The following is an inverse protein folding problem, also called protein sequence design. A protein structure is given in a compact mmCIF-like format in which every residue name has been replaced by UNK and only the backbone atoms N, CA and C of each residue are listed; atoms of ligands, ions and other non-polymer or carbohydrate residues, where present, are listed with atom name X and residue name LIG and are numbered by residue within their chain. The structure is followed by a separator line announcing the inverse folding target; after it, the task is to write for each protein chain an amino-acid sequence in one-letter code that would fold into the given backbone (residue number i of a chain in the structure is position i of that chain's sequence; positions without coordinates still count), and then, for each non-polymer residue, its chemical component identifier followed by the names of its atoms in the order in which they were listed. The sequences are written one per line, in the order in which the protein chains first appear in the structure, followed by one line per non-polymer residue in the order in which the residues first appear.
data_IF_764021308620
#
_entry.id   IF_764021308620
#
_cell.length_a   1.000
_cell.length_b   1.000
_cell.length_c   1.000
_cell.angle_alpha   90.00
_cell.angle_beta   90.00
_cell.angle_gamma   90.00
#
_symmetry.space_group_name_H-M   'P 1'
#
loop_
_entity.id
_entity.type
_entity.pdbx_description
1 polymer ?
#
# COMPACT_ATOMS: atom_id res chain seq x y z
N UNK A 1 -19.20 -8.74 -22.16
CA UNK A 1 -17.94 -9.18 -21.19
C UNK A 1 -18.44 -10.40 -20.19
N UNK A 2 -19.56 -10.65 -19.87
CA UNK A 2 -19.72 -12.09 -19.29
C UNK A 2 -19.45 -13.35 -20.06
N UNK A 3 -19.66 -13.51 -21.35
CA UNK A 3 -19.39 -14.36 -21.83
C UNK A 3 -17.56 -15.35 -22.35
N UNK A 4 -17.04 -14.00 -22.10
CA UNK A 4 -15.51 -14.22 -22.02
C UNK A 4 -15.09 -14.65 -20.73
N UNK A 5 -15.22 -14.10 -19.54
CA UNK A 5 -15.42 -14.59 -18.28
C UNK A 5 -15.58 -16.04 -18.22
N UNK A 6 -16.76 -16.34 -18.09
CA UNK A 6 -17.62 -17.60 -18.43
C UNK A 6 -16.78 -18.87 -19.14
N UNK A 7 -16.56 -18.39 -20.23
CA UNK A 7 -15.20 -18.96 -20.96
C UNK A 7 -13.91 -19.44 -20.00
N UNK A 8 -13.41 -18.48 -20.08
CA UNK A 8 -12.27 -18.87 -18.47
C UNK A 8 -12.69 -19.12 -17.32
N UNK A 9 -13.55 -19.12 -16.89
CA UNK A 9 -13.98 -19.54 -16.16
C UNK A 9 -13.99 -21.32 -15.87
N UNK A 10 -14.83 -21.87 -17.04
CA UNK A 10 -15.15 -23.00 -17.13
C UNK A 10 -13.59 -23.87 -17.66
N UNK A 11 -12.33 -23.08 -17.75
CA UNK A 11 -11.43 -23.87 -17.95
C UNK A 11 -10.58 -24.07 -16.56
N UNK A 12 -10.75 -22.48 -15.99
CA UNK A 12 -10.21 -22.82 -14.61
C UNK A 12 -10.78 -24.23 -13.72
N UNK A 13 -12.19 -24.18 -13.63
CA UNK A 13 -13.11 -25.03 -13.38
C UNK A 13 -12.35 -26.49 -13.47
N UNK A 14 -11.94 -26.84 -15.04
CA UNK A 14 -11.73 -28.16 -15.30
C UNK A 14 -10.14 -28.64 -14.52
N UNK A 15 -9.18 -27.39 -14.76
CA UNK A 15 -8.09 -27.41 -14.23
C UNK A 15 -7.78 -28.31 -12.87
N UNK A 16 -9.07 -26.96 -12.07
CA UNK A 16 -9.07 -27.21 -10.42
C UNK A 16 -9.91 -28.86 -9.98
N UNK A 17 -10.68 -29.14 -10.71
CA UNK A 17 -11.25 -30.51 -10.86
C UNK A 17 -9.82 -31.51 -10.53
N UNK A 18 -9.13 -31.46 -12.70
CA UNK A 18 -7.94 -32.03 -12.28
C UNK A 18 -6.96 -32.11 -11.35
N UNK A 19 -6.36 -31.38 -10.83
CA UNK A 19 -5.82 -30.76 -9.35
C UNK A 19 -6.15 -31.59 -8.10
N UNK A 20 -7.47 -31.75 -7.85
CA UNK A 20 -8.43 -32.12 -7.02
C UNK A 20 -8.30 -33.99 -7.42
N UNK A 21 -8.73 -34.63 -8.35
CA UNK A 21 -8.80 -35.46 -8.22
C UNK A 21 -7.14 -36.32 -8.33
N UNK A 22 -6.00 -35.31 -9.17
CA UNK A 22 -4.46 -35.89 -9.06
C UNK A 22 -4.20 -35.88 -7.41
N UNK A 23 -4.53 -34.88 -6.96
CA UNK A 23 -3.81 -35.05 -5.16
C UNK A 23 -4.62 -36.20 -4.73
N UNK A 24 -6.24 -36.48 -4.47
CA UNK A 24 -6.49 -37.49 -4.26
C UNK A 24 -6.04 -39.01 -4.21
N UNK A 25 -5.97 -39.36 -5.72
CA UNK A 25 -4.58 -40.22 -5.95
C UNK A 25 -3.35 -40.42 -5.28
N UNK A 26 -2.95 -39.44 -5.67
CA UNK A 26 -1.26 -39.64 -5.22
C UNK A 26 -1.12 -39.37 -3.78
N UNK A 27 -2.25 -38.97 -3.12
CA UNK A 27 -2.57 -39.18 -1.57
C UNK A 27 -2.84 -40.82 -1.06
N UNK A 28 -3.42 -41.25 -1.71
CA UNK A 28 -4.05 -42.57 -1.84
C UNK A 28 -2.76 -43.70 -2.48
N UNK A 29 -2.39 -43.40 -3.65
CA UNK A 29 -1.08 -43.50 -4.35
C UNK A 29 0.50 -43.62 -2.85
N UNK A 30 0.63 -42.97 -1.97
CA UNK A 30 1.54 -42.54 -1.00
C UNK A 30 1.02 -43.52 0.37
N UNK A 31 0.03 -43.10 0.29
CA UNK A 31 -0.94 -44.09 1.58
C UNK A 31 -0.39 -45.40 1.67
N UNK A 32 -1.16 -46.34 0.29
CA UNK A 32 -0.46 -47.60 0.41
C UNK A 32 0.73 -47.75 -0.06
N UNK A 33 1.51 -47.28 -0.55
CA UNK A 33 2.77 -46.88 -0.20
C UNK A 33 3.53 -47.35 1.21
N UNK A 34 3.03 -46.18 2.20
CA UNK A 34 3.88 -46.21 3.38
C UNK A 34 2.98 -47.35 4.40
N UNK A 35 2.23 -47.86 3.81
CA UNK A 35 1.24 -49.15 4.23
C UNK A 35 2.16 -50.45 4.14
N UNK A 36 2.45 -50.45 2.68
CA UNK A 36 3.15 -51.76 2.12
C UNK A 36 4.63 -51.38 2.94
N UNK A 37 5.64 -50.38 3.24
CA UNK A 37 6.79 -50.29 3.71
C UNK A 37 6.26 -50.47 5.08
N UNK A 38 5.36 -49.92 5.65
CA UNK A 38 5.64 -49.97 7.19
C UNK A 38 5.24 -51.77 7.53
N UNK A 39 4.51 -52.92 6.68
CA UNK A 39 4.19 -53.98 6.43
C UNK A 39 5.60 -55.19 6.41
N UNK A 40 6.32 -54.29 5.41
CA UNK A 40 7.70 -55.17 5.24
C UNK A 40 8.94 -54.78 6.33
N UNK A 41 8.39 -53.67 7.23
CA UNK A 41 9.25 -53.18 7.99
C UNK A 41 9.03 -53.87 8.89
N UNK A 42 7.83 -54.64 9.62
CA UNK A 42 7.47 -55.53 10.60
C UNK A 42 7.73 -57.54 10.65
N UNK A 43 7.11 -57.33 8.92
CA UNK A 43 7.86 -58.78 9.02
C UNK A 43 9.41 -59.18 9.11
N UNK A 44 10.37 -58.23 8.63
CA UNK A 44 11.47 -58.14 8.84
C UNK A 44 11.90 -58.31 10.42
N UNK A 45 10.95 -57.17 10.98
CA UNK A 45 11.20 -57.39 12.60
C UNK A 45 10.45 -59.27 12.94
N UNK A 46 9.88 -59.25 12.37
CA UNK A 46 9.20 -60.68 13.47
C UNK A 46 10.22 -61.71 12.99
N UNK A 47 10.41 -61.73 11.76
CA UNK A 47 11.21 -63.27 11.17
C UNK A 47 13.10 -62.67 11.84
N UNK A 48 13.10 -61.64 12.57
CA UNK A 48 14.41 -61.67 13.51
C UNK A 48 14.45 -62.68 14.77
N UNK A 49 13.43 -63.12 15.07
CA UNK A 49 12.93 -64.01 15.96
C UNK A 49 13.89 -65.64 15.92
N UNK A 50 14.75 -65.73 17.23
CA UNK A 50 15.37 -66.82 16.77
C UNK A 50 15.18 -68.21 16.68
N UNK A 51 15.50 -68.89 15.10
CA UNK A 51 14.58 -70.27 14.62
C UNK A 51 13.82 -69.84 13.03
N UNK A 52 14.06 -68.64 12.95
CA UNK A 52 13.55 -68.60 11.32
C UNK A 52 13.82 -67.26 10.60
N UNK A 53 15.54 -67.43 10.70
CA UNK A 53 15.95 -66.11 10.08
C UNK A 53 15.85 -66.40 7.98
N UNK A 54 15.62 -64.80 8.08
CA UNK A 54 15.82 -64.70 6.22
C UNK A 54 16.83 -64.88 5.65
N UNK A 55 17.08 -65.47 4.43
CA UNK A 55 18.24 -66.28 3.93
C UNK A 55 18.25 -64.42 2.83
N UNK A 56 19.59 -64.20 2.77
CA UNK A 56 20.43 -62.93 2.60
C UNK A 56 19.79 -63.06 1.28
N UNK A 57 19.47 -63.70 0.15
CA UNK A 57 18.65 -63.43 -1.04
C UNK A 57 16.71 -63.36 -0.95
N UNK A 58 17.14 -63.81 -0.43
CA UNK A 58 15.24 -63.05 0.13
C UNK A 58 15.08 -61.31 1.26
N UNK A 59 16.20 -61.11 2.03
CA UNK A 59 16.83 -59.81 2.13
C UNK A 59 16.42 -58.84 1.00
N UNK A 60 17.46 -59.39 -0.45
CA UNK A 60 17.97 -58.48 -1.28
C UNK A 60 16.80 -58.29 -2.24
N UNK A 61 15.51 -59.53 -2.79
CA UNK A 61 15.24 -59.06 -3.03
C UNK A 61 13.67 -58.49 -2.62
N UNK A 62 13.60 -58.31 -1.29
CA UNK A 62 12.53 -57.50 -0.64
C UNK A 62 13.10 -55.82 -0.80
N UNK A 63 14.60 -55.91 -0.35
CA UNK A 63 15.18 -54.52 -1.26
C UNK A 63 14.83 -54.01 -2.35
N UNK A 64 14.96 -55.18 -3.42
CA UNK A 64 15.36 -54.49 -4.29
C UNK A 64 13.34 -54.20 -4.93
N UNK A 65 12.34 -54.91 -4.39
CA UNK A 65 10.94 -54.70 -4.70
C UNK A 65 10.53 -53.47 -4.36
N UNK A 66 11.35 -53.48 -2.86
CA UNK A 66 10.43 -51.85 -2.41
C UNK A 66 10.98 -50.59 -3.25
N UNK A 67 12.41 -50.69 -3.67
CA UNK A 67 13.24 -49.80 -4.35
C UNK A 67 12.62 -49.62 -5.61
N UNK A 68 12.59 -50.71 -6.41
CA UNK A 68 11.56 -50.58 -7.60
C UNK A 68 10.12 -50.19 -7.62
N UNK A 69 9.60 -50.41 -6.29
CA UNK A 69 8.18 -49.32 -6.56
C UNK A 69 8.04 -48.24 -5.91
N UNK A 70 9.22 -47.50 -5.18
CA UNK A 70 9.00 -46.40 -4.70
C UNK A 70 9.89 -45.97 -5.87
N UNK A 71 10.55 -46.18 -7.19
CA UNK A 71 10.91 -45.45 -8.16
C UNK A 71 10.01 -45.32 -8.99
N UNK A 72 8.75 -46.63 -9.31
CA UNK A 72 7.77 -46.39 -10.22
C UNK A 72 6.88 -45.27 -9.89
N UNK A 73 6.62 -45.80 -8.54
CA UNK A 73 5.89 -44.06 -7.98
C UNK A 73 5.87 -42.50 -7.77
N UNK A 74 7.39 -42.57 -8.01
CA UNK A 74 8.32 -41.11 -8.27
C UNK A 74 8.02 -40.85 -10.16
N UNK A 75 8.32 -42.08 -10.39
CA UNK A 75 7.95 -42.06 -11.95
C UNK A 75 7.03 -40.85 -12.52
N UNK A 76 5.59 -42.13 -11.98
CA UNK A 76 4.03 -41.70 -12.23
C UNK A 76 3.97 -40.56 -12.04
N UNK A 77 4.40 -39.82 -10.69
CA UNK A 77 4.06 -38.75 -10.29
C UNK A 77 4.90 -37.30 -11.23
N UNK A 78 5.90 -37.73 -11.43
CA UNK A 78 6.65 -36.79 -12.71
C UNK A 78 5.71 -36.86 -13.82
N UNK A 79 5.08 -38.04 -14.36
CA UNK A 79 4.37 -38.38 -15.53
C UNK A 79 3.14 -37.12 -15.09
N UNK A 80 2.26 -37.30 -14.50
CA UNK A 80 1.10 -36.75 -13.96
C UNK A 80 1.24 -35.21 -13.74
N UNK A 81 2.07 -34.95 -12.92
CA UNK A 81 2.52 -33.04 -13.10
C UNK A 81 3.08 -32.55 -14.26
N UNK A 82 3.72 -33.32 -15.16
CA UNK A 82 3.79 -32.74 -16.59
C UNK A 82 2.63 -32.29 -17.52
N UNK A 83 1.52 -33.19 -17.11
CA UNK A 83 0.06 -33.31 -17.38
C UNK A 83 -0.74 -32.06 -16.83
N UNK A 84 -0.38 -31.54 -16.02
CA UNK A 84 -1.06 -30.95 -15.19
C UNK A 84 -0.48 -29.34 -16.11
N UNK A 85 0.82 -28.76 -16.38
CA UNK A 85 0.87 -28.01 -17.03
C UNK A 85 0.39 -27.83 -18.03
N UNK A 86 0.42 -28.79 -19.46
CA UNK A 86 -0.89 -28.93 -20.41
C UNK A 86 -1.88 -28.07 -19.55
N UNK A 87 -2.60 -28.80 -18.80
CA UNK A 87 -4.05 -27.95 -18.44
C UNK A 87 -3.54 -26.77 -18.02
N UNK A 88 -2.92 -26.30 -17.55
CA UNK A 88 -3.15 -24.92 -16.83
C UNK A 88 -2.40 -23.79 -18.28
N UNK A 89 -1.85 -24.31 -19.32
CA UNK A 89 -1.17 -23.79 -20.37
C UNK A 89 -2.80 -23.74 -21.09
N UNK A 90 -4.03 -24.64 -21.12
CA UNK A 90 -4.89 -23.93 -21.84
C UNK A 90 -6.05 -22.64 -21.07
N UNK A 91 -5.63 -22.45 -19.88
CA UNK A 91 -6.18 -21.51 -19.48
C UNK A 91 -5.46 -19.50 -20.08
N UNK A 92 -4.48 -19.72 -19.98
CA UNK A 92 -3.59 -18.73 -20.51
C UNK A 92 -3.72 -18.42 -22.02
N UNK A 93 -4.17 -19.86 -22.95
CA UNK A 93 -4.91 -19.45 -24.16
C UNK A 93 -6.34 -18.88 -24.21
N UNK A 94 -6.98 -19.19 -23.10
CA UNK A 94 -8.49 -19.31 -22.85
C UNK A 94 -8.48 -17.50 -22.79
N UNK A 95 -7.73 -16.89 -21.65
CA UNK A 95 -7.33 -15.85 -21.59
C UNK A 95 -7.09 -14.95 -22.64
N UNK A 96 -6.13 -15.27 -23.36
CA UNK A 96 -5.54 -14.54 -24.87
C UNK A 96 -6.28 -14.84 -26.10
N UNK A 97 -8.06 -15.92 -26.04
CA UNK A 97 -8.29 -15.67 -27.11
C UNK A 97 -9.92 -14.58 -26.27
N UNK A 98 -10.24 -14.41 -25.29
CA UNK A 98 -11.41 -14.04 -24.86
C UNK A 98 -11.39 -12.41 -24.11
N UNK A 99 -9.85 -12.18 -23.79
CA UNK A 99 -9.46 -10.72 -23.68
C UNK A 99 -8.67 -10.36 -24.28
N UNK A 100 -8.69 -8.89 -24.99
CA UNK A 100 -8.28 -8.03 -25.43
C UNK A 100 -7.40 -7.56 -25.24
N UNK A 101 -5.94 -7.86 -25.50
CA UNK A 101 -4.59 -7.50 -25.29
C UNK A 101 -4.25 -5.88 -25.18
N UNK A 102 -4.87 -4.87 -26.29
CA UNK A 102 -4.68 -3.91 -26.86
C UNK A 102 -5.60 -2.89 -26.29
N UNK A 103 -5.26 -2.07 -25.38
CA UNK A 103 -5.86 -1.30 -24.29
C UNK A 103 -6.37 0.11 -25.37
N UNK A 104 -6.41 0.23 -26.59
CA UNK A 104 -6.69 1.07 -27.81
C UNK A 104 -7.97 1.06 -27.72
N UNK A 105 -8.61 -0.35 -27.27
CA UNK A 105 -9.88 -0.03 -27.47
C UNK A 105 -10.95 0.36 -26.24
N UNK A 106 -10.22 0.74 -25.40
CA UNK A 106 -10.42 1.61 -24.11
C UNK A 106 -10.95 2.64 -24.27
N UNK A 107 -10.13 3.35 -25.04
CA UNK A 107 -9.41 4.45 -25.40
C UNK A 107 -11.48 5.16 -26.71
N UNK A 108 -12.11 5.32 -25.94
CA UNK A 108 -13.07 6.31 -26.48
C UNK A 108 -13.02 7.32 -27.13
N UNK A 109 -11.99 7.93 -28.24
CA UNK A 109 -12.20 8.84 -29.01
C UNK A 109 -12.97 9.56 -29.21
N UNK A 110 -13.96 9.37 -28.86
CA UNK A 110 -15.18 10.05 -28.68
C UNK A 110 -15.33 10.94 -27.42
N UNK A 111 -14.94 10.69 -26.52
CA UNK A 111 -15.38 11.08 -25.11
C UNK A 111 -14.86 12.93 -24.76
N UNK A 112 -14.01 13.32 -25.83
CA UNK A 112 -13.29 14.42 -25.34
C UNK A 112 -13.84 15.37 -26.72
N UNK A 113 -14.60 14.65 -27.86
CA UNK A 113 -15.12 15.57 -29.00
C UNK A 113 -16.51 15.97 -28.83
N UNK A 114 -16.73 16.39 -27.64
CA UNK A 114 -18.04 16.93 -27.45
C UNK A 114 -17.26 18.42 -26.83
N UNK A 115 -17.78 19.61 -27.17
CA UNK A 115 -17.45 20.98 -26.42
C UNK A 115 -17.59 21.25 -24.86
N UNK A 116 -18.82 20.22 -24.32
CA UNK A 116 -18.87 19.80 -23.09
C UNK A 116 -18.09 19.37 -22.16
N UNK A 117 -17.52 18.10 -22.95
CA UNK A 117 -16.57 17.25 -22.09
C UNK A 117 -15.25 18.41 -22.25
N UNK A 118 -14.90 19.04 -23.50
CA UNK A 118 -14.09 19.54 -23.23
C UNK A 118 -14.24 20.95 -22.31
N UNK A 119 -15.40 21.27 -22.25
CA UNK A 119 -15.47 22.21 -21.05
C UNK A 119 -15.20 22.16 -19.59
N UNK A 120 -15.36 20.32 -19.27
CA UNK A 120 -15.26 19.96 -18.19
C UNK A 120 -13.74 19.26 -18.00
N UNK A 121 -12.97 19.10 -19.41
CA UNK A 121 -11.79 19.22 -18.94
C UNK A 121 -10.82 19.82 -18.46
N UNK A 122 -10.71 21.09 -19.33
CA UNK A 122 -10.25 22.40 -18.40
C UNK A 122 -10.84 22.80 -17.73
N UNK A 123 -11.75 22.52 -17.16
CA UNK A 123 -12.39 23.02 -15.38
C UNK A 123 -11.55 21.88 -14.31
N UNK A 124 -11.58 20.65 -14.91
CA UNK A 124 -10.62 19.59 -13.92
C UNK A 124 -8.99 19.90 -13.99
N UNK A 125 -8.13 20.66 -15.26
CA UNK A 125 -7.08 21.28 -15.10
C UNK A 125 -6.80 22.49 -14.52
N UNK A 126 -7.76 23.69 -14.87
CA UNK A 126 -8.06 24.53 -13.45
C UNK A 126 -7.68 24.49 -12.23
N UNK A 127 -8.80 23.40 -12.27
CA UNK A 127 -8.68 23.22 -10.66
C UNK A 127 -7.49 22.00 -10.35
N UNK A 128 -6.75 21.60 -11.27
CA UNK A 128 -5.39 20.89 -10.31
C UNK A 128 -4.53 22.02 -10.86
N UNK A 129 -4.17 23.29 -11.77
CA UNK A 129 -3.24 24.03 -11.69
C UNK A 129 -3.61 25.09 -9.79
N UNK A 130 -5.24 25.53 -9.96
CA UNK A 130 -5.31 26.11 -8.21
C UNK A 130 -4.67 25.24 -7.65
N UNK A 131 -4.37 23.90 -7.53
CA UNK A 131 -4.07 23.28 -6.36
C UNK A 131 -2.65 22.98 -6.13
N UNK A 132 -2.14 23.29 -7.64
CA UNK A 132 -0.49 23.25 -7.21
C UNK A 132 -0.24 24.77 -6.77
N UNK A 133 -0.89 25.63 -7.16
CA UNK A 133 -0.43 26.94 -6.35
C UNK A 133 -0.19 27.98 -7.92
N UNK A 134 -0.34 27.09 -9.05
CA UNK A 134 0.08 27.82 -10.62
C UNK A 134 -1.20 28.91 -10.84
N UNK A 135 -1.57 29.62 -9.78
CA UNK A 135 -2.75 30.49 -10.02
C UNK A 135 -2.75 31.95 -11.47
N UNK A 136 -1.73 31.46 -11.93
CA UNK A 136 -1.85 32.49 -12.60
C UNK A 136 -2.26 31.48 -14.33
N UNK A 137 -1.37 30.68 -14.04
CA UNK A 137 -1.76 29.82 -15.39
C UNK A 137 -3.31 29.20 -15.62
N UNK A 138 -4.06 29.30 -13.91
CA UNK A 138 -5.72 28.88 -13.71
C UNK A 138 -6.23 29.95 -14.05
N UNK A 139 -5.52 31.08 -13.87
CA UNK A 139 -6.78 32.28 -14.43
C UNK A 139 -6.39 32.58 -16.00
N UNK A 140 -5.56 32.32 -16.89
CA UNK A 140 -5.14 32.32 -18.00
C UNK A 140 -6.00 31.59 -18.74
N UNK A 141 -6.11 30.15 -18.42
CA UNK A 141 -6.22 29.03 -18.95
C UNK A 141 -8.13 29.18 -18.89
N UNK A 142 -8.64 29.85 -17.69
CA UNK A 142 -10.11 29.73 -17.18
C UNK A 142 -10.34 30.85 -17.86
N UNK A 143 -9.76 32.32 -18.40
CA UNK A 143 -10.31 33.56 -19.33
C UNK A 143 -10.11 32.81 -20.96
N UNK A 144 -9.30 32.20 -21.70
CA UNK A 144 -9.04 31.41 -22.63
C UNK A 144 -10.05 30.35 -22.57
N UNK A 145 -10.26 29.25 -22.02
CA UNK A 145 -11.41 28.36 -22.33
C UNK A 145 -12.71 28.74 -22.06
N UNK A 146 -13.04 30.27 -21.51
CA UNK A 146 -14.44 31.11 -21.09
C UNK A 146 -15.33 29.98 -20.06
N UNK A 147 -14.41 29.66 -19.09
CA UNK A 147 -14.88 28.58 -18.18
C UNK A 147 -15.82 29.83 -17.09
N UNK A 148 -16.73 29.64 -16.60
CA UNK A 148 -17.59 30.26 -15.34
C UNK A 148 -17.29 29.46 -14.52
N UNK A 149 -16.78 29.51 -13.54
CA UNK A 149 -15.87 28.76 -11.99
C UNK A 149 -16.18 29.59 -11.07
N UNK A 150 -17.21 29.51 -10.19
CA UNK A 150 -17.62 30.00 -9.18
C UNK A 150 -16.95 30.26 -8.28
N UNK A 151 -16.64 31.33 -7.59
CA UNK A 151 -15.46 31.98 -6.64
C UNK A 151 -15.59 31.00 -5.89
N UNK A 152 -16.44 31.02 -4.70
CA UNK A 152 -16.48 29.23 -3.78
C UNK A 152 -15.69 28.23 -4.20
N UNK A 153 -15.56 27.84 -5.68
CA UNK A 153 -14.29 26.70 -5.62
C UNK A 153 -13.20 27.34 -6.01
N UNK A 154 -13.08 28.65 -6.12
CA UNK A 154 -11.59 29.27 -6.25
C UNK A 154 -11.17 29.83 -4.60
N UNK A 155 -11.59 30.23 -3.89
CA UNK A 155 -11.23 30.73 -2.52
C UNK A 155 -10.89 29.75 -1.45
N UNK A 156 -11.22 28.46 -1.69
CA UNK A 156 -10.41 27.32 -0.87
C UNK A 156 -8.97 27.25 -1.42
N UNK A 157 -8.67 26.87 -2.26
CA UNK A 157 -7.53 27.14 -3.26
C UNK A 157 -6.27 28.71 -2.67
N UNK A 158 -7.02 29.58 -2.97
CA UNK A 158 -6.58 31.01 -2.55
C UNK A 158 -6.22 30.68 -1.34
N UNK A 159 -6.83 30.43 -0.17
CA UNK A 159 -6.64 29.93 1.06
C UNK A 159 -5.24 29.35 1.51
N UNK A 160 -5.24 28.28 0.46
CA UNK A 160 -4.23 26.95 0.88
C UNK A 160 -3.18 27.80 -0.02
N UNK A 161 -3.02 28.01 -0.90
CA UNK A 161 -1.58 28.78 -1.51
C UNK A 161 -1.35 29.82 -1.25
N UNK A 162 -2.02 30.48 0.03
CA UNK A 162 -1.27 31.60 0.57
C UNK A 162 -0.68 31.10 1.78
N UNK A 163 -1.04 30.04 2.54
CA UNK A 163 -0.58 29.25 3.24
C UNK A 163 0.68 28.40 3.23
N UNK A 164 0.58 27.96 1.99
CA UNK A 164 1.64 27.26 1.08
C UNK A 164 2.76 28.26 0.75
N UNK A 165 2.35 29.50 0.36
CA UNK A 165 3.52 30.44 0.25
C UNK A 165 4.00 30.96 1.60
N UNK A 166 3.18 31.26 2.95
CA UNK A 166 4.01 31.41 4.13
C UNK A 166 4.95 30.08 4.40
N UNK A 167 4.24 28.88 4.43
CA UNK A 167 5.73 27.97 4.35
C UNK A 167 6.98 27.87 3.48
N UNK A 168 6.76 28.34 2.78
CA UNK A 168 7.72 28.73 1.48
C UNK A 168 8.44 29.91 2.36
N UNK A 169 8.14 30.71 2.42
CA UNK A 169 8.62 31.80 3.26
C UNK A 169 9.19 31.53 5.05
N UNK A 170 9.26 30.18 5.22
CA UNK A 170 9.51 30.00 6.59
C UNK A 170 8.59 30.01 7.76
N UNK A 171 7.36 30.84 7.47
CA UNK A 171 6.12 30.80 8.55
C UNK A 171 5.56 29.72 8.32
N UNK A 172 4.83 29.53 9.68
CA UNK A 172 4.46 27.83 9.98
C UNK A 172 3.35 28.14 10.89
N UNK A 173 2.91 30.00 11.03
CA UNK A 173 2.13 30.12 11.78
C UNK A 173 0.63 29.88 10.97
N UNK A 174 0.54 30.21 9.65
CA UNK A 174 -0.84 30.04 9.19
C UNK A 174 -1.39 28.50 8.60
N UNK A 175 -0.42 27.59 8.59
CA UNK A 175 -0.39 26.38 8.38
C UNK A 175 -0.77 25.51 9.73
N UNK A 176 -0.11 25.91 10.75
CA UNK A 176 0.05 25.54 12.26
C UNK A 176 -1.88 26.08 12.96
N UNK A 177 -2.65 27.28 12.50
CA UNK A 177 -3.54 27.46 12.40
C UNK A 177 -4.63 26.68 11.58
N UNK A 178 -4.36 26.74 10.42
CA UNK A 178 -5.17 26.23 10.05
C UNK A 178 -5.51 24.18 10.26
N UNK A 179 -4.21 23.98 10.18
CA UNK A 179 -4.30 22.65 11.07
C UNK A 179 -5.24 21.79 12.31
N UNK A 180 -5.38 23.08 13.25
CA UNK A 180 -6.05 23.29 14.11
C UNK A 180 -7.56 23.58 13.82
N UNK A 181 -7.52 24.51 13.10
CA UNK A 181 -8.63 24.58 12.82
C UNK A 181 -9.66 22.85 12.20
N UNK A 182 -8.74 22.42 11.08
CA UNK A 182 -9.46 21.16 10.45
C UNK A 182 -8.92 19.99 11.52
N UNK A 183 -8.63 19.90 12.67
CA UNK A 183 -8.31 18.68 13.39
C UNK A 183 -9.08 17.23 13.15
N UNK A 184 -10.04 17.73 13.29
CA UNK A 184 -11.18 16.97 13.30
C UNK A 184 -11.35 16.17 12.27
N UNK A 185 -10.80 16.72 10.89
CA UNK A 185 -10.90 16.30 9.52
C UNK A 185 -10.09 15.52 8.67
N UNK A 186 -8.84 16.11 9.64
CA UNK A 186 -7.10 15.69 9.79
C UNK A 186 -7.59 14.19 10.32
N UNK A 187 -7.84 14.13 11.78
CA UNK A 187 -8.25 13.06 11.88
C UNK A 187 -8.89 11.70 11.65
N UNK A 188 -9.76 12.08 11.03
CA UNK A 188 -11.04 11.48 10.18
C UNK A 188 -9.90 10.89 8.91
N UNK A 189 -8.89 11.42 8.42
CA UNK A 189 -8.34 10.93 7.20
C UNK A 189 -8.12 9.23 7.67
N UNK A 190 -8.52 8.36 5.97
CA UNK A 190 -7.80 7.25 6.37
C UNK A 190 -6.61 7.21 6.10
N UNK A 191 -5.63 8.02 5.80
CA UNK A 191 -4.45 8.16 5.86
C UNK A 191 -3.83 8.07 7.13
N UNK A 192 -4.35 8.28 7.92
CA UNK A 192 -3.63 8.66 9.62
C UNK A 192 -2.60 9.61 9.52
N UNK A 193 -3.58 11.04 9.10
CA UNK A 193 -2.23 12.29 8.68
C UNK A 193 -1.73 12.59 10.37
N UNK A 194 -0.58 13.05 9.84
CA UNK A 194 0.24 13.43 11.30
C UNK A 194 0.70 15.17 10.54
N UNK A 195 0.19 15.40 9.82
CA UNK A 195 0.65 16.78 9.61
C UNK A 195 0.64 17.74 10.75
N UNK A 196 -0.34 18.04 11.48
CA UNK A 196 -0.48 18.76 12.58
C UNK A 196 0.88 18.28 13.79
N UNK A 197 1.41 17.13 13.66
CA UNK A 197 2.23 17.10 14.79
C UNK A 197 3.88 17.11 14.08
N UNK A 198 3.65 17.01 12.69
CA UNK A 198 4.71 17.56 11.85
C UNK A 198 4.95 18.77 12.01
N UNK A 199 4.30 19.77 11.30
CA UNK A 199 3.67 21.30 11.93
C UNK A 199 4.69 21.78 13.24
N UNK A 200 4.25 21.08 14.35
CA UNK A 200 4.46 21.51 15.61
C UNK A 200 5.96 20.64 15.67
N UNK A 201 6.45 19.73 15.17
CA UNK A 201 7.96 18.95 15.40
C UNK A 201 8.61 20.18 14.66
N UNK A 202 8.13 20.53 13.34
CA UNK A 202 9.34 21.50 13.15
C UNK A 202 9.52 22.87 13.58
N UNK A 203 8.12 23.30 13.88
CA UNK A 203 7.99 24.75 15.29
C UNK A 203 9.25 24.50 16.16
N UNK A 204 8.98 23.11 16.64
CA UNK A 204 10.14 22.68 18.03
C UNK A 204 11.47 23.18 17.19
N UNK A 205 12.02 22.23 16.63
CA UNK A 205 13.19 22.38 16.13
C UNK A 205 13.73 23.31 15.68
N UNK A 206 12.88 24.61 14.96
CA UNK A 206 12.99 25.82 14.73
C UNK A 206 13.15 26.68 16.09
N UNK A 207 12.62 26.65 17.14
CA UNK A 207 12.98 26.80 18.69
C UNK A 207 14.11 26.40 18.89
N UNK A 208 14.76 25.22 18.66
CA UNK A 208 15.56 24.76 19.68
C UNK A 208 16.99 25.03 18.84
N UNK A 209 16.74 25.11 17.16
CA UNK A 209 17.90 26.26 16.84
C UNK A 209 18.37 27.52 17.16
N UNK A 210 17.11 27.76 18.05
CA UNK A 210 17.08 29.12 18.53
C UNK A 210 17.74 29.03 20.28
N UNK A 211 19.03 27.77 20.58
CA UNK A 211 19.64 27.42 21.49
C UNK A 211 19.01 27.97 22.99
N UNK A 212 19.91 28.31 24.30
CA UNK A 212 19.67 27.97 25.71
C UNK A 212 18.27 29.47 25.83
N UNK A 213 18.42 30.33 24.76
CA UNK A 213 17.59 31.57 25.35
C UNK A 213 16.12 31.09 24.76
N UNK A 214 15.80 29.84 24.26
CA UNK A 214 14.53 29.59 23.99
C UNK A 214 14.34 28.22 25.24
N UNK A 215 14.86 28.27 25.49
CA UNK A 215 14.84 26.90 26.88
C UNK A 215 12.69 26.82 27.44
N UNK A 216 12.99 28.20 27.90
CA UNK A 216 11.65 28.52 28.43
C UNK A 216 10.11 28.44 27.87
N UNK A 217 10.41 28.60 26.37
CA UNK A 217 9.59 28.95 25.19
C UNK A 217 9.14 27.76 24.79
N UNK A 218 10.45 26.29 24.69
CA UNK A 218 10.46 25.03 24.13
C UNK A 218 9.61 24.35 25.15
N UNK A 219 9.66 24.41 26.44
CA UNK A 219 8.71 23.80 27.87
C UNK A 219 7.84 24.22 27.60
N UNK A 220 7.10 26.13 27.66
CA UNK A 220 5.88 26.54 27.19
C UNK A 220 4.85 25.99 26.34
N UNK A 221 5.82 25.71 24.96
CA UNK A 221 5.50 25.26 23.66
C UNK A 221 5.08 23.82 23.39
N UNK A 222 5.52 22.71 24.34
CA UNK A 222 5.52 21.71 24.07
C UNK A 222 4.56 21.29 25.66
N UNK A 223 4.31 21.63 26.34
CA UNK A 223 3.22 21.60 27.42
C UNK A 223 1.78 21.99 26.49
N UNK A 224 1.45 22.84 25.60
CA UNK A 224 0.61 23.40 24.99
C UNK A 224 0.40 22.38 23.76
N UNK A 225 1.14 22.31 23.17
CA UNK A 225 0.52 21.64 21.97
C UNK A 225 0.64 19.81 21.38
N UNK A 226 1.80 19.26 22.31
CA UNK A 226 2.11 18.08 22.17
C UNK A 226 1.00 16.94 23.08
N UNK A 227 0.58 17.57 24.26
CA UNK A 227 -0.21 16.85 25.14
C UNK A 227 -1.58 15.66 24.75
N UNK A 228 -1.93 16.61 23.21
CA UNK A 228 -3.21 15.98 22.88
C UNK A 228 -2.43 14.94 21.79
N UNK A 229 -1.49 15.09 21.63
CA UNK A 229 -0.24 13.94 20.64
C UNK A 229 0.34 13.39 20.92
N UNK A 230 1.11 12.95 22.43
CA UNK A 230 1.44 12.10 23.05
C UNK A 230 0.62 10.74 22.41
N UNK A 231 -0.30 10.24 22.61
CA UNK A 231 -0.76 8.63 22.84
C UNK A 231 -0.03 8.54 21.33
N UNK A 232 0.15 9.30 19.94
CA UNK A 232 0.67 8.91 18.70
C UNK A 232 1.93 8.66 18.15
N UNK A 233 2.38 9.73 18.89
CA UNK A 233 3.77 10.54 19.02
C UNK A 233 4.52 10.56 20.06
N UNK A 234 4.61 9.43 21.43
CA UNK A 234 5.48 9.37 22.44
C UNK A 234 7.47 9.52 22.28
N UNK A 235 7.02 8.49 21.35
CA UNK A 235 8.76 8.40 21.24
C UNK A 235 9.41 9.05 20.71
N UNK A 236 9.35 10.24 19.72
CA UNK A 236 9.30 11.69 18.91
C UNK A 236 9.39 12.84 19.76
N UNK A 237 8.23 12.66 20.83
CA UNK A 237 8.02 13.82 21.88
C UNK A 237 8.72 13.51 23.01
N UNK A 238 9.18 12.29 23.56
CA UNK A 238 10.35 12.22 24.42
C UNK A 238 12.00 12.59 23.98
N UNK A 239 12.22 12.16 22.22
CA UNK A 239 13.54 12.13 21.47
C UNK A 239 13.42 14.22 21.74
N UNK A 240 12.39 14.65 21.69
CA UNK A 240 12.18 16.37 21.27
C UNK A 240 12.24 16.31 22.68
N UNK A 241 12.53 15.92 23.63
CA UNK A 241 12.18 16.57 25.41
C UNK A 241 13.76 16.71 25.79
N UNK A 242 14.15 14.99 25.62
CA UNK A 242 15.52 14.70 25.66
C UNK A 242 16.54 15.82 25.37
N UNK A 243 16.13 16.22 23.74
CA UNK A 243 17.60 17.10 23.24
C UNK A 243 17.13 18.52 24.30
N UNK A 244 16.92 18.86 25.06
CA UNK A 244 16.72 20.34 25.98
C UNK A 244 18.17 19.96 27.23
N UNK A 245 18.35 18.55 27.11
CA UNK A 245 19.54 18.21 28.04
C UNK A 245 21.34 18.97 27.27
N UNK A 246 20.88 18.91 25.79
CA UNK A 246 21.90 19.10 25.15
C UNK A 246 22.06 20.79 24.88
N UNK A 247 21.27 21.28 25.25
CA UNK A 247 21.04 23.13 24.83
C UNK A 247 22.14 23.91 25.11
N UNK A 248 22.84 23.85 25.97
CA UNK A 248 24.26 24.45 26.47
C UNK A 248 25.51 24.03 25.80
N UNK A 249 25.43 22.50 25.25
CA UNK A 249 27.17 21.75 24.83
C UNK A 249 26.88 21.67 23.37
N UNK A 250 25.69 22.61 22.98
CA UNK A 250 25.58 21.68 21.35
C UNK A 250 24.72 20.71 20.66
N UNK A 251 23.53 21.16 20.07
CA UNK A 251 23.41 19.52 19.65
C UNK A 251 23.51 18.77 18.53
N UNK A 252 24.55 19.49 17.63
CA UNK A 252 25.37 18.97 16.84
C UNK A 252 26.03 17.27 17.37
N UNK A 253 26.29 17.71 18.38
CA UNK A 253 27.72 17.07 19.04
C UNK A 253 26.81 16.28 20.41
N UNK A 254 25.29 15.89 19.64
CA UNK A 254 24.49 15.37 20.94
C UNK A 254 23.91 14.24 20.18
N UNK A 255 23.34 12.40 21.25
CA UNK A 255 22.81 11.79 20.28
C UNK A 255 21.29 12.73 18.96
N UNK A 256 20.92 13.15 19.55
CA UNK A 256 19.70 14.19 18.98
C UNK A 256 20.14 15.24 17.74
N UNK A 257 21.02 14.77 17.35
CA UNK A 257 21.64 16.11 16.12
C UNK A 257 20.92 15.45 14.58
N UNK A 258 20.44 14.27 14.52
CA UNK A 258 19.37 13.85 13.55
C UNK A 258 18.21 14.65 13.03
N UNK A 259 17.63 15.25 14.93
CA UNK A 259 16.40 16.28 14.66
C UNK A 259 16.88 17.54 14.15
N UNK A 260 17.95 18.14 14.03
CA UNK A 260 18.76 19.71 13.12
C UNK A 260 18.67 18.76 11.45
N UNK A 261 19.05 17.55 11.07
CA UNK A 261 19.10 17.12 9.67
C UNK A 261 17.43 17.25 9.34
N UNK A 262 16.90 18.18 8.53
CA UNK A 262 16.27 19.07 7.72
C UNK A 262 15.01 18.06 7.94
N UNK A 263 13.77 18.11 8.18
CA UNK A 263 12.52 18.14 7.99
C UNK A 263 12.91 19.11 6.86
N UNK A 264 12.42 18.53 6.11
CA UNK A 264 12.21 19.64 4.54
C UNK A 264 11.37 20.50 4.33
N UNK A 265 11.27 21.63 4.50
CA UNK A 265 10.54 22.83 4.57
C UNK A 265 9.63 22.17 3.24
N UNK A 266 10.42 21.43 1.80
CA UNK A 266 9.45 20.83 1.17
C UNK A 266 8.50 20.12 1.34
N UNK A 267 8.90 18.93 1.91
CA UNK A 267 8.30 17.79 2.49
C UNK A 267 7.22 18.10 3.58
N UNK A 268 7.12 19.34 4.24
CA UNK A 268 6.03 19.64 4.73
C UNK A 268 5.06 20.35 3.73
N UNK A 269 5.37 20.94 2.69
CA UNK A 269 4.62 21.71 1.89
C UNK A 269 4.53 20.93 1.13
N UNK A 270 4.64 19.31 0.68
CA UNK A 270 4.01 18.25 0.03
C UNK A 270 2.62 17.77 1.01
N UNK A 271 2.95 17.64 2.09
CA UNK A 271 2.36 17.10 2.73
C UNK A 271 1.03 17.60 2.84
N UNK A 272 1.00 19.11 3.20
CA UNK A 272 0.24 20.00 3.56
C UNK A 272 -1.05 19.92 2.29
N UNK A 273 0.22 20.28 1.16
CA UNK A 273 -0.15 20.15 -0.37
C UNK A 273 -1.89 19.20 0.04
N UNK A 274 -0.83 17.72 -0.04
CA UNK A 274 -1.89 16.56 -0.45
C UNK A 274 -3.11 16.37 0.73
N UNK A 275 -2.84 16.55 2.21
CA UNK A 275 -3.92 16.41 3.02
C UNK A 275 -4.95 17.74 3.32
N UNK A 276 -4.71 19.04 2.79
CA UNK A 276 -5.17 20.19 2.32
C UNK A 276 -6.55 19.84 1.46
N UNK A 277 -5.94 19.05 0.60
CA UNK A 277 -6.89 18.61 -0.84
C UNK A 277 -7.96 17.39 -0.63
N UNK A 278 -7.28 16.77 0.53
CA UNK A 278 -7.71 15.64 1.13
C UNK A 278 -9.12 16.02 1.93
N UNK A 279 -8.68 16.90 2.42
CA UNK A 279 -9.96 17.80 3.39
C UNK A 279 -10.55 18.45 2.71
N UNK A 280 -10.72 19.44 1.80
CA UNK A 280 -11.32 20.26 0.60
C UNK A 280 -12.03 19.17 -0.29
N UNK A 281 -11.53 17.93 -0.42
CA UNK A 281 -12.24 16.97 -1.99
C UNK A 281 -13.29 16.50 -0.59
N UNK A 282 -13.32 16.13 0.51
CA UNK A 282 -14.24 15.32 1.41
C UNK A 282 -15.73 16.67 1.92
N UNK A 283 -15.18 17.76 1.82
CA UNK A 283 -16.31 18.68 1.45
C UNK A 283 -16.99 19.36 0.72
N UNK A 284 -16.77 18.94 -0.34
CA UNK A 284 -17.46 19.25 -1.50
C UNK A 284 -18.37 17.78 -1.92
N UNK A 285 -17.86 16.55 -1.23
CA UNK A 285 -18.90 15.46 -1.54
C UNK A 285 -19.73 15.62 -0.94
N UNK A 286 -19.57 15.66 0.98
CA UNK A 286 -21.09 15.86 1.67
C UNK A 286 -21.92 17.41 1.51
N UNK A 287 -21.06 18.30 0.54
CA UNK A 287 -21.84 19.82 0.07
C UNK A 287 -23.34 19.17 -0.95
N UNK A 288 -22.39 18.62 -1.53
CA UNK A 288 -23.08 17.94 -3.07
C UNK A 288 -24.30 17.22 -2.74
N UNK A 289 -24.30 16.00 -1.42
CA UNK A 289 -25.37 15.10 -1.23
C UNK A 289 -26.22 16.17 -0.20
N UNK A 290 -25.87 17.23 0.22
CA UNK A 290 -26.86 18.39 0.87
C UNK A 290 -27.90 18.55 0.29
N UNK A 291 -27.62 18.90 -1.30
CA UNK A 291 -28.22 19.99 -2.32
C UNK A 291 -29.23 18.62 -3.13
N UNK A 292 -29.03 17.31 -3.12
CA UNK A 292 -29.50 15.84 -3.29
C UNK A 292 -30.62 15.43 -2.65
N UNK A 293 -31.07 16.13 -1.29
CA UNK A 293 -32.33 15.68 -0.19
C UNK A 293 -33.01 16.87 0.00
#
# INVERSE_FOLDING_TARGET
MSDAVVNVEKEVDKVVNKFHELRKHNEQTLEELIQQIKGYHRDLQTLSAPGNELTEIQCDLMYDNVIKKVRNTITQFSGEHRDIHSSVSRIGKAIDKNFISDYASVNNDTVFESAANTQILNQVIVEHFLRQGMLEIAEQLTREARLDIPDHKKKPFTELNTILDSLKARDLQPALQWAIANRDQLRAQNSGSALEFKLHRLQFIELLRGGVQNQMKLIAYARQYFQPLADKHEREIQAMMGSLLYLKSGLQNSPYNYLLDSIGWSEICDIFTRDAVEVKGRTRYNSDRILDN
#
